data_IF_593095388508
#
_entry.id   IF_593095388508
#
_cell.length_a   1.000
_cell.length_b   1.000
_cell.length_c   1.000
_cell.angle_alpha   90.00
_cell.angle_beta   90.00
_cell.angle_gamma   90.00
#
_symmetry.space_group_name_H-M   'P 1'
#
loop_
_entity.id
_entity.type
_entity.pdbx_description
1 polymer ?
#
# COMPACT_ATOMS: atom_id res chain seq x y z
N UNK A 1 -9.48 -1.14 29.37
CA UNK A 1 -10.78 -0.89 29.22
C UNK A 1 -11.53 0.50 28.81
N UNK A 2 -10.52 1.14 28.35
CA UNK A 2 -10.94 2.32 27.57
C UNK A 2 -10.88 2.22 25.78
N UNK A 3 -9.65 1.21 25.76
CA UNK A 3 -9.92 0.20 24.41
C UNK A 3 -10.82 -0.12 23.43
N UNK A 4 -11.94 -0.79 24.50
CA UNK A 4 -13.35 -1.38 23.93
C UNK A 4 -14.16 -0.82 24.04
N UNK A 5 -13.79 0.77 24.43
CA UNK A 5 -15.23 2.26 23.97
C UNK A 5 -15.01 2.23 22.81
N UNK A 6 -13.83 2.30 22.00
CA UNK A 6 -13.39 2.39 20.33
C UNK A 6 -14.30 1.83 19.69
N UNK A 7 -13.69 -0.07 19.74
CA UNK A 7 -14.53 -0.81 19.28
C UNK A 7 -16.33 -0.44 19.33
N UNK A 8 -16.54 -0.23 20.46
CA UNK A 8 -17.75 -0.22 20.85
C UNK A 8 -18.62 0.88 20.30
N UNK A 9 -17.98 2.27 20.35
CA UNK A 9 -18.38 3.07 19.00
C UNK A 9 -18.23 3.44 17.53
N UNK A 10 -16.92 2.48 17.09
CA UNK A 10 -16.70 2.29 16.02
C UNK A 10 -18.36 1.67 15.11
N UNK A 11 -18.52 0.93 15.96
CA UNK A 11 -19.86 -0.48 15.59
C UNK A 11 -21.05 0.64 16.21
N UNK A 12 -21.25 1.56 16.46
CA UNK A 12 -22.37 1.95 17.06
C UNK A 12 -22.94 3.40 17.15
N UNK A 13 -21.72 4.59 16.49
CA UNK A 13 -21.55 5.68 16.95
C UNK A 13 -21.21 6.04 15.80
N UNK A 14 -22.25 6.28 14.89
CA UNK A 14 -22.10 7.08 14.05
C UNK A 14 -22.77 8.69 14.59
N UNK A 15 -21.83 9.23 14.64
CA UNK A 15 -21.68 10.91 14.73
C UNK A 15 -20.65 11.55 13.82
N UNK A 16 -21.64 12.84 12.70
CA UNK A 16 -21.17 13.11 11.90
C UNK A 16 -20.57 14.16 12.10
N UNK A 17 -19.13 14.65 11.55
CA UNK A 17 -18.09 15.59 12.18
C UNK A 17 -16.91 15.82 11.55
N UNK A 18 -16.55 15.08 10.28
CA UNK A 18 -15.11 15.71 9.82
C UNK A 18 -15.23 15.27 7.91
N UNK A 19 -15.55 16.95 7.30
CA UNK A 19 -15.65 16.39 5.62
C UNK A 19 -14.00 16.41 5.75
N UNK A 20 -14.04 14.91 5.30
CA UNK A 20 -12.39 14.59 4.18
C UNK A 20 -13.01 15.30 3.21
N UNK A 21 -12.08 16.32 2.62
CA UNK A 21 -12.10 16.94 0.59
C UNK A 21 -11.99 15.52 0.03
N UNK A 22 -13.34 15.17 -0.59
CA UNK A 22 -12.71 14.62 -1.84
C UNK A 22 -12.41 15.40 -3.41
N UNK A 23 -11.39 14.97 -3.44
CA UNK A 23 -10.94 15.41 -4.66
C UNK A 23 -11.43 14.48 -5.90
N UNK A 24 -12.14 15.17 -6.47
CA UNK A 24 -12.38 14.45 -8.07
C UNK A 24 -11.57 14.47 -8.83
N UNK A 25 -10.94 13.82 -9.56
CA UNK A 25 -10.46 14.27 -11.36
C UNK A 25 -10.45 12.60 -11.67
N UNK A 26 -10.35 12.64 -13.33
CA UNK A 26 -10.79 11.78 -14.33
C UNK A 26 -9.62 11.03 -14.79
N UNK A 27 -10.07 10.01 -15.95
CA UNK A 27 -10.10 8.63 -16.19
C UNK A 27 -8.55 9.06 -16.65
N UNK A 28 -7.45 7.36 -16.29
CA UNK A 28 -6.72 6.92 -17.08
C UNK A 28 -5.76 6.60 -15.97
N UNK A 29 -5.73 5.26 -15.11
CA UNK A 29 -4.87 4.87 -14.83
C UNK A 29 -3.54 5.60 -13.69
N UNK A 30 -5.29 5.91 -12.88
CA UNK A 30 -4.78 7.13 -11.72
C UNK A 30 -3.68 6.54 -10.59
N UNK A 31 -2.62 6.14 -10.55
CA UNK A 31 -2.22 6.35 -9.47
C UNK A 31 -1.76 7.26 -8.80
N UNK A 32 -2.71 7.39 -7.71
CA UNK A 32 -2.90 8.86 -7.34
C UNK A 32 -1.69 9.14 -6.27
N UNK A 33 -1.03 10.61 -6.90
CA UNK A 33 0.00 11.06 -6.41
C UNK A 33 0.11 11.19 -4.94
N UNK A 34 1.11 10.02 -4.67
CA UNK A 34 1.34 10.32 -3.16
C UNK A 34 2.46 11.31 -3.13
N UNK A 35 2.43 12.21 -2.55
CA UNK A 35 3.32 13.19 -2.17
C UNK A 35 4.67 12.91 -1.91
N UNK A 36 5.68 13.29 -3.17
CA UNK A 36 6.83 12.40 -3.31
C UNK A 36 7.53 13.04 -2.34
N UNK A 37 8.17 12.56 -1.43
CA UNK A 37 9.37 12.43 -0.67
C UNK A 37 10.61 13.70 -1.22
N UNK A 38 10.27 14.71 -2.03
CA UNK A 38 11.27 15.28 -2.78
C UNK A 38 13.01 15.32 -2.00
N UNK A 39 13.06 15.32 -0.94
CA UNK A 39 14.23 15.05 -0.17
C UNK A 39 14.92 13.85 -0.10
N UNK A 40 13.82 13.14 0.09
CA UNK A 40 14.15 11.25 0.24
C UNK A 40 14.90 11.06 -1.08
N UNK A 41 13.99 11.73 -1.97
CA UNK A 41 14.49 11.40 -3.69
C UNK A 41 16.01 11.85 -4.13
N UNK A 42 15.91 13.00 -3.50
CA UNK A 42 17.17 13.76 -3.87
C UNK A 42 18.20 12.93 -3.55
N UNK A 43 18.45 12.91 -2.06
CA UNK A 43 19.70 11.83 -1.18
C UNK A 43 19.68 10.71 -1.66
N UNK A 44 18.71 10.19 -2.36
CA UNK A 44 19.10 8.49 -2.85
C UNK A 44 19.24 8.60 -4.39
N UNK A 45 18.57 9.16 -5.02
CA UNK A 45 18.72 9.21 -6.29
C UNK A 45 19.16 10.15 -7.16
N UNK A 46 20.43 11.40 -6.15
CA UNK A 46 21.00 12.08 -6.74
C UNK A 46 21.72 11.82 -7.49
N UNK A 47 23.13 10.94 -6.98
CA UNK A 47 23.70 10.34 -7.30
C UNK A 47 23.40 8.92 -8.52
N UNK A 48 23.00 8.50 -8.41
CA UNK A 48 22.43 6.98 -9.50
C UNK A 48 21.35 6.52 -9.28
N UNK A 49 20.44 6.81 -10.14
CA UNK A 49 19.01 6.34 -10.39
C UNK A 49 18.74 4.89 -9.76
N UNK A 50 17.77 4.93 -9.57
CA UNK A 50 17.04 3.39 -9.44
C UNK A 50 16.96 2.43 -10.52
N UNK A 51 16.42 2.87 -11.20
CA UNK A 51 16.61 2.59 -12.69
C UNK A 51 17.84 2.45 -13.56
N UNK A 52 18.91 2.94 -13.19
CA UNK A 52 20.28 2.59 -13.44
C UNK A 52 20.82 1.96 -12.44
N UNK A 53 20.62 1.69 -11.55
CA UNK A 53 20.79 0.91 -10.45
C UNK A 53 20.40 -0.59 -10.79
N UNK A 54 19.33 -0.38 -11.06
CA UNK A 54 18.64 -1.70 -11.43
C UNK A 54 19.74 -2.71 -12.79
N UNK A 55 19.42 -1.71 -13.82
CA UNK A 55 20.33 -2.00 -15.02
C UNK A 55 21.49 -2.58 -14.53
N UNK A 56 22.39 -1.63 -14.21
CA UNK A 56 24.24 -1.93 -13.71
C UNK A 56 24.12 -3.67 -13.21
N UNK A 57 23.30 -3.17 -11.71
CA UNK A 57 23.32 -4.87 -11.58
C UNK A 57 22.81 -6.29 -12.20
N UNK A 58 22.04 -5.82 -12.97
CA UNK A 58 21.71 -7.01 -14.14
C UNK A 58 22.82 -7.46 -14.93
N UNK A 59 23.32 -6.26 -15.49
CA UNK A 59 24.42 -6.14 -16.42
C UNK A 59 25.57 -7.34 -15.96
N UNK A 60 25.94 -6.53 -14.61
CA UNK A 60 27.35 -7.07 -14.04
C UNK A 60 26.78 -8.28 -13.28
N UNK A 61 25.60 -9.13 -13.10
CA UNK A 61 25.76 -10.30 -12.02
C UNK A 61 25.74 -9.63 -10.96
N UNK A 62 25.38 -8.62 -10.65
CA UNK A 62 25.64 -8.17 -8.89
C UNK A 62 24.97 -9.49 -8.31
N UNK A 63 25.75 -10.35 -7.32
CA UNK A 63 25.63 -10.96 -5.93
C UNK A 63 24.91 -9.84 -4.66
N UNK A 64 24.22 -10.33 -3.66
CA UNK A 64 23.67 -9.43 -3.00
C UNK A 64 24.34 -9.06 -2.26
N UNK A 65 26.35 -9.38 -1.61
CA UNK A 65 27.38 -8.61 -1.30
C UNK A 65 27.40 -7.42 -2.32
N UNK A 66 27.98 -8.12 -3.12
CA UNK A 66 28.38 -7.05 -4.50
C UNK A 66 27.27 -5.80 -4.11
N UNK A 67 26.16 -6.11 -4.25
CA UNK A 67 24.79 -5.08 -3.79
C UNK A 67 25.05 -4.14 -3.41
N UNK A 68 25.05 -4.59 -2.11
CA UNK A 68 25.13 -3.99 -0.37
C UNK A 68 26.20 -2.50 -0.92
N UNK A 69 27.42 -4.06 -0.95
CA UNK A 69 28.86 -3.18 -0.89
C UNK A 69 28.83 -1.86 -1.88
N UNK A 70 28.16 -1.77 -2.55
CA UNK A 70 28.21 -1.16 -3.71
C UNK A 70 27.08 0.23 -3.54
N UNK A 71 26.29 0.08 -3.25
CA UNK A 71 25.53 1.16 -2.49
C UNK A 71 25.72 1.67 -1.38
N UNK A 72 26.65 0.72 -0.57
CA UNK A 72 27.21 1.57 0.93
C UNK A 72 28.48 2.55 0.35
N UNK A 73 29.42 1.97 -0.86
CA UNK A 73 30.26 2.70 -1.61
C UNK A 73 29.99 3.87 -2.38
N UNK A 74 28.85 4.06 -2.72
CA UNK A 74 28.26 4.84 -3.76
C UNK A 74 27.20 5.71 -2.96
N UNK A 75 26.03 5.53 -3.10
CA UNK A 75 24.72 6.18 -2.39
C UNK A 75 24.74 6.56 -1.21
N UNK A 76 25.17 5.90 -0.17
CA UNK A 76 25.24 6.72 1.04
C UNK A 76 26.38 7.02 1.31
N UNK A 77 27.62 7.45 0.73
CA UNK A 77 28.52 7.76 0.55
C UNK A 77 28.13 9.51 0.35
N UNK A 78 27.68 9.33 -1.19
CA UNK A 78 26.74 10.47 -1.88
C UNK A 78 26.15 11.10 -0.82
N UNK A 79 25.18 10.20 -0.64
CA UNK A 79 24.14 10.86 0.32
C UNK A 79 24.58 11.79 1.72
N UNK A 80 25.40 11.01 2.47
CA UNK A 80 26.08 12.07 3.72
C UNK A 80 26.62 13.45 2.99
N UNK A 81 27.67 13.10 1.96
CA UNK A 81 28.35 14.34 0.94
C UNK A 81 27.00 15.53 0.93
N UNK A 82 25.97 14.69 0.09
CA UNK A 82 24.87 15.67 -0.01
C UNK A 82 24.22 16.74 1.05
N UNK A 83 24.32 15.85 2.03
CA UNK A 83 23.64 16.44 3.20
C UNK A 83 24.60 17.55 4.01
N UNK A 84 25.26 17.04 4.25
CA UNK A 84 26.75 17.90 4.59
C UNK A 84 27.58 19.15 3.82
N UNK A 85 27.11 18.99 2.69
CA UNK A 85 27.31 19.98 1.63
C UNK A 85 26.41 19.64 0.30
N UNK A 86 25.11 20.40 0.17
CA UNK A 86 24.10 20.59 -1.24
C UNK A 86 24.70 20.96 -2.45
N UNK A 87 25.91 22.08 -2.08
CA UNK A 87 26.70 21.99 -3.46
C UNK A 87 27.69 20.95 -4.16
N UNK A 88 27.57 19.64 -3.27
CA UNK A 88 28.06 18.18 -4.28
C UNK A 88 27.42 18.12 -4.96
N UNK A 89 26.19 18.13 -5.20
CA UNK A 89 25.29 17.78 -5.63
C UNK A 89 25.63 18.38 -7.77
N UNK A 90 26.23 19.47 -7.91
CA UNK A 90 26.46 19.89 -9.31
C UNK A 90 27.87 18.78 -9.55
N UNK A 91 28.34 18.10 -8.66
CA UNK A 91 29.46 17.43 -9.13
C UNK A 91 29.21 15.97 -9.21
N UNK A 92 28.04 15.84 -8.83
CA UNK A 92 27.30 13.97 -9.07
C UNK A 92 27.31 13.75 -10.55
N UNK A 93 26.83 14.10 -11.86
CA UNK A 93 27.21 14.09 -13.11
C UNK A 93 28.39 14.32 -13.57
N UNK A 94 29.65 14.32 -12.89
CA UNK A 94 30.91 14.55 -13.56
C UNK A 94 31.30 12.88 -14.11
N UNK A 95 31.85 13.10 -14.91
CA UNK A 95 32.68 11.35 -15.58
C UNK A 95 34.30 12.09 -15.53
N UNK A 96 34.86 11.41 -14.27
CA UNK A 96 35.94 12.18 -14.16
C UNK A 96 37.10 11.97 -14.59
N UNK A 97 38.08 12.55 -15.00
CA UNK A 97 39.56 11.91 -15.37
C UNK A 97 40.41 12.52 -13.88
N UNK A 98 41.06 11.04 -13.46
CA UNK A 98 41.62 11.45 -12.09
C UNK A 98 41.72 12.46 -11.09
N UNK A 99 42.48 13.65 -11.71
CA UNK A 99 43.11 15.31 -10.96
C UNK A 99 42.40 15.97 -10.49
N UNK A 100 40.73 15.51 -10.42
CA UNK A 100 39.63 17.29 -10.15
C UNK A 100 39.19 17.12 -9.26
N UNK A 101 39.01 16.35 -8.26
CA UNK A 101 38.94 16.82 -7.02
C UNK A 101 39.80 16.54 -5.48
N UNK A 102 39.50 17.36 -4.77
CA UNK A 102 39.91 17.77 -3.37
C UNK A 102 39.47 16.93 -2.42
N UNK A 103 37.83 15.97 -2.41
CA UNK A 103 37.37 15.02 -1.50
C UNK A 103 37.74 14.03 -2.19
N UNK A 104 38.53 12.88 -1.36
CA UNK A 104 38.59 11.87 -1.58
C UNK A 104 37.01 10.66 -1.74
N UNK A 105 36.16 11.11 -0.77
CA UNK A 105 34.94 9.80 -0.53
C UNK A 105 34.07 10.07 -1.67
N UNK A 106 33.69 11.44 -1.96
CA UNK A 106 33.28 11.60 -3.56
C UNK A 106 34.07 11.56 -4.88
N UNK A 107 35.60 11.50 -4.83
CA UNK A 107 35.73 10.84 -5.79
C UNK A 107 36.03 9.25 -5.85
N UNK A 108 36.29 8.92 -4.86
CA UNK A 108 35.98 6.80 -4.78
C UNK A 108 34.66 6.57 -5.39
N UNK A 109 33.44 7.16 -4.55
CA UNK A 109 32.58 6.87 -4.99
C UNK A 109 31.86 7.47 -6.46
N UNK A 110 33.00 8.34 -6.92
CA UNK A 110 32.42 8.85 -8.69
C UNK A 110 33.10 8.11 -9.57
N UNK A 111 34.56 7.02 -9.23
CA UNK A 111 35.36 5.97 -9.92
C UNK A 111 34.53 5.28 -9.69
N UNK A 112 34.37 4.52 -8.57
CA UNK A 112 33.16 2.92 -8.50
C UNK A 112 32.24 3.35 -9.49
N UNK A 113 31.01 4.00 -9.79
CA UNK A 113 30.32 4.34 -10.15
C UNK A 113 30.20 3.97 -11.94
N UNK A 114 31.72 5.41 -12.35
CA UNK A 114 31.31 5.61 -13.57
C UNK A 114 32.56 4.30 -13.78
N UNK A 115 32.88 3.41 -13.34
CA UNK A 115 33.61 2.02 -13.22
C UNK A 115 32.36 1.42 -14.38
N UNK A 116 31.57 0.84 -13.81
CA UNK A 116 30.28 0.12 -14.35
C UNK A 116 29.42 0.60 -15.03
N UNK A 117 29.28 2.31 -15.51
CA UNK A 117 28.85 2.72 -16.54
C UNK A 117 29.91 2.59 -17.59
N UNK A 118 31.26 2.59 -17.29
CA UNK A 118 32.06 2.73 -18.48
C UNK A 118 32.19 0.82 -19.15
N UNK A 119 31.85 -0.11 -18.28
CA UNK A 119 31.66 -1.51 -19.11
C UNK A 119 30.35 -1.81 -19.88
N UNK A 120 29.28 -0.88 -19.26
CA UNK A 120 28.45 -0.84 -20.32
C UNK A 120 28.50 0.06 -21.91
N UNK A 121 28.70 -1.26 -22.90
CA UNK A 121 28.86 -0.74 -24.44
C UNK A 121 27.54 0.43 -24.81
N UNK A 122 25.92 0.45 -23.99
CA UNK A 122 24.78 0.73 -24.21
C UNK A 122 24.28 1.82 -23.68
N UNK A 123 25.36 2.16 -23.16
CA UNK A 123 25.05 3.19 -22.04
C UNK A 123 24.08 3.82 -21.62
N UNK A 124 23.10 2.49 -21.44
CA UNK A 124 22.02 2.95 -20.83
C UNK A 124 21.43 2.93 -19.38
N UNK A 125 22.29 2.79 -18.83
CA UNK A 125 23.07 2.95 -16.99
C UNK A 125 23.37 4.27 -16.85
N UNK A 126 23.94 4.73 -17.68
CA UNK A 126 24.37 6.21 -18.21
C UNK A 126 23.25 7.14 -18.01
N UNK A 127 22.76 7.11 -18.86
CA UNK A 127 21.59 7.60 -19.57
C UNK A 127 20.00 7.60 -18.76
N UNK A 128 19.92 6.42 -17.94
CA UNK A 128 18.71 6.56 -16.99
C UNK A 128 19.16 8.04 -15.43
N UNK A 129 20.54 7.59 -15.14
CA UNK A 129 21.33 8.66 -14.64
C UNK A 129 21.34 10.00 -14.75
N UNK A 130 21.73 10.20 -15.90
CA UNK A 130 21.72 11.76 -16.10
C UNK A 130 20.62 12.28 -16.47
N UNK A 131 19.28 11.42 -17.22
CA UNK A 131 18.06 11.96 -16.81
C UNK A 131 17.16 12.03 -15.75
N UNK A 132 17.47 11.24 -14.63
CA UNK A 132 17.08 11.22 -13.50
C UNK A 132 17.45 12.91 -13.02
N UNK A 133 19.29 12.94 -12.65
CA UNK A 133 19.70 14.01 -12.54
C UNK A 133 19.13 15.46 -12.86
N UNK A 134 18.60 15.20 -14.55
CA UNK A 134 18.53 16.09 -15.02
C UNK A 134 16.73 16.71 -14.67
N UNK A 135 16.09 15.52 -14.15
CA UNK A 135 15.08 15.97 -13.86
C UNK A 135 14.46 16.42 -12.53
N UNK A 136 15.44 16.63 -11.62
CA UNK A 136 15.77 16.42 -10.09
C UNK A 136 16.01 18.25 -10.27
N UNK A 137 17.20 18.41 -10.99
CA UNK A 137 17.79 20.12 -11.32
C UNK A 137 16.40 20.87 -11.71
N UNK A 138 15.34 20.25 -12.76
CA UNK A 138 14.36 21.00 -13.14
C UNK A 138 13.52 20.78 -12.03
N UNK A 139 13.25 19.74 -11.71
CA UNK A 139 12.20 20.25 -9.87
C UNK A 139 12.82 21.70 -9.37
N UNK A 140 13.94 21.52 -8.96
CA UNK A 140 14.74 22.42 -8.08
C UNK A 140 15.02 23.77 -8.39
N UNK A 141 14.86 23.88 -9.59
CA UNK A 141 14.90 25.48 -10.33
C UNK A 141 16.68 25.65 -10.11
N UNK A 142 17.06 24.48 -10.17
CA UNK A 142 18.65 24.49 -10.51
C UNK A 142 19.42 24.70 -8.51
N UNK A 143 18.94 24.81 -8.10
CA UNK A 143 18.99 25.30 -6.44
C UNK A 143 17.80 24.26 -4.99
N UNK A 144 19.03 23.45 -4.85
CA UNK A 144 18.34 22.63 -3.98
C UNK A 144 17.69 22.94 -2.77
N UNK A 145 16.61 22.62 -2.14
CA UNK A 145 16.25 22.78 -1.19
C UNK A 145 17.35 22.39 -0.28
N UNK A 146 17.01 23.28 1.40
CA UNK A 146 17.73 22.80 2.58
C UNK A 146 16.89 21.05 2.27
N UNK A 147 18.09 20.33 2.45
CA UNK A 147 17.91 18.55 2.77
C UNK A 147 17.95 18.76 4.85
N UNK A 148 17.49 17.62 4.60
CA UNK A 148 17.01 17.14 5.90
C UNK A 148 17.79 15.58 6.01
N UNK A 149 18.40 15.16 7.33
CA UNK A 149 18.62 14.07 6.98
C UNK A 149 17.61 13.07 7.37
N UNK A 150 17.80 11.72 6.28
CA UNK A 150 16.77 10.53 6.68
C UNK A 150 17.11 9.69 6.84
N UNK A 151 17.24 8.74 7.93
CA UNK A 151 17.84 7.36 8.29
C UNK A 151 17.14 6.36 7.33
N UNK A 152 17.04 6.41 6.01
CA UNK A 152 16.59 4.93 5.20
C UNK A 152 17.51 3.88 4.39
N UNK A 153 18.74 4.18 5.01
CA UNK A 153 20.01 3.02 4.49
C UNK A 153 18.96 1.45 4.80
N UNK A 154 18.58 0.98 5.58
CA UNK A 154 18.35 -0.58 5.44
C UNK A 154 16.91 -0.87 4.58
N UNK A 155 15.99 0.95 4.73
CA UNK A 155 14.54 0.34 3.90
C UNK A 155 14.95 0.27 2.69
N UNK A 156 15.83 1.34 2.07
CA UNK A 156 16.46 1.57 0.81
C UNK A 156 17.35 0.06 0.20
N UNK A 157 18.13 -0.83 1.16
CA UNK A 157 18.88 -1.63 0.81
C UNK A 157 17.87 -2.56 0.93
N UNK A 158 16.91 -3.20 1.06
CA UNK A 158 15.76 -3.86 1.04
C UNK A 158 14.98 -3.90 -0.21
N UNK A 159 14.60 -2.52 -0.47
CA UNK A 159 14.36 -2.44 -1.56
C UNK A 159 14.95 -2.58 -2.75
N UNK A 160 16.36 -2.45 -3.17
CA UNK A 160 17.05 -2.88 -3.91
C UNK A 160 17.29 -3.83 -3.74
N UNK A 161 17.41 -4.96 -2.94
CA UNK A 161 17.44 -6.36 -3.10
C UNK A 161 16.15 -6.47 -3.50
N UNK A 162 14.95 -6.73 -3.40
CA UNK A 162 13.34 -7.06 -3.83
C UNK A 162 13.36 -6.40 -5.53
N UNK A 163 13.68 -5.71 -5.84
CA UNK A 163 13.89 -5.25 -6.92
C UNK A 163 14.89 -6.00 -7.81
N UNK A 164 16.05 -6.10 -7.87
CA UNK A 164 17.23 -7.22 -8.15
C UNK A 164 16.71 -8.55 -7.89
N UNK A 165 16.14 -9.21 -7.02
CA UNK A 165 15.53 -10.11 -7.02
C UNK A 165 13.82 -10.75 -7.97
N UNK A 166 13.20 -9.29 -8.26
CA UNK A 166 11.51 -9.47 -8.76
C UNK A 166 11.77 -10.20 -10.01
N UNK A 167 12.82 -9.94 -10.56
CA UNK A 167 13.65 -10.50 -12.27
C UNK A 167 12.37 -11.19 -12.91
N UNK A 168 11.45 -12.29 -12.04
CA UNK A 168 10.97 -12.91 -12.79
C UNK A 168 9.23 -12.94 -12.02
N UNK A 169 9.25 -12.06 -11.63
CA UNK A 169 7.49 -11.27 -11.48
C UNK A 169 6.74 -11.07 -12.79
N UNK A 170 5.51 -12.09 -12.83
CA UNK A 170 4.57 -11.71 -13.69
C UNK A 170 4.59 -10.44 -13.87
N UNK A 171 4.89 -9.38 -13.19
CA UNK A 171 4.24 -7.75 -13.57
C UNK A 171 5.72 -6.83 -14.20
N UNK A 172 6.63 -7.58 -14.42
CA UNK A 172 7.93 -7.02 -15.23
C UNK A 172 8.32 -5.73 -13.94
N UNK A 173 9.27 -5.72 -14.47
CA UNK A 173 11.04 -4.94 -13.54
C UNK A 173 10.11 -3.66 -13.37
N UNK A 174 9.98 -2.41 -14.41
CA UNK A 174 9.28 -1.39 -14.63
C UNK A 174 7.78 -1.09 -13.80
N UNK A 175 6.97 -2.07 -13.31
CA UNK A 175 5.84 -2.16 -12.36
C UNK A 175 6.34 -2.16 -10.87
N UNK A 176 7.60 -3.22 -10.80
CA UNK A 176 8.22 -3.41 -9.43
C UNK A 176 9.03 -2.30 -8.90
N UNK A 177 10.00 -1.55 -10.14
CA UNK A 177 10.74 -0.40 -9.38
C UNK A 177 9.62 0.92 -9.42
N UNK A 178 8.51 1.20 -10.21
CA UNK A 178 7.30 1.76 -9.81
C UNK A 178 6.62 1.81 -8.39
N UNK A 179 6.14 0.35 -8.19
CA UNK A 179 5.62 0.22 -6.80
C UNK A 179 7.03 0.31 -5.73
N UNK A 180 7.79 0.04 -5.51
CA UNK A 180 8.86 0.07 -4.60
C UNK A 180 9.56 1.88 -4.27
N UNK A 181 9.45 2.46 -5.36
CA UNK A 181 9.81 3.71 -5.74
C UNK A 181 8.69 4.68 -4.69
N UNK A 182 6.96 4.43 -4.97
CA UNK A 182 6.25 4.77 -4.31
C UNK A 182 6.06 4.69 -3.02
N UNK A 183 6.31 3.21 -2.81
CA UNK A 183 6.10 2.79 -0.95
C UNK A 183 7.52 3.99 -0.34
N UNK A 184 9.16 3.77 -0.87
CA UNK A 184 9.89 4.51 -0.32
C UNK A 184 9.64 5.64 -0.14
N UNK A 185 9.57 6.41 -1.38
CA UNK A 185 9.35 7.86 -1.34
C UNK A 185 7.41 8.32 0.00
N UNK A 186 7.23 7.26 0.17
CA UNK A 186 5.35 8.04 1.06
C UNK A 186 5.83 8.79 2.30
N UNK A 187 5.01 9.51 2.46
CA UNK A 187 5.24 10.29 3.72
C UNK A 187 3.46 9.01 4.63
N UNK A 188 4.62 8.20 5.20
CA UNK A 188 3.17 7.55 6.18
C UNK A 188 2.30 8.21 7.11
N UNK A 189 1.35 8.29 6.89
CA UNK A 189 0.23 9.09 8.11
C UNK A 189 0.89 7.76 9.64
N UNK A 190 0.70 8.19 10.86
CA UNK A 190 0.89 7.72 11.73
C UNK A 190 -0.67 6.61 12.00
N UNK A 191 -0.36 6.00 12.34
CA UNK A 191 -1.96 5.09 12.32
C UNK A 191 -2.23 4.56 13.47
N UNK A 192 -3.23 4.89 14.53
CA UNK A 192 -3.25 3.93 15.60
C UNK A 192 -3.27 2.52 15.50
N UNK A 193 -2.97 1.42 16.44
CA UNK A 193 -2.46 0.00 16.13
C UNK A 193 -4.08 -0.31 16.36
N UNK A 194 -5.10 0.14 17.25
CA UNK A 194 -6.25 -0.63 16.79
C UNK A 194 -6.66 0.16 15.81
N UNK A 195 -6.87 1.28 15.28
CA UNK A 195 -7.75 0.94 13.71
C UNK A 195 -6.92 0.09 12.46
N UNK A 196 -5.91 0.05 12.33
CA UNK A 196 -5.21 -1.35 11.82
C UNK A 196 -6.04 -2.14 12.15
N UNK A 197 -5.95 -2.82 13.36
CA UNK A 197 -6.48 -4.03 13.79
C UNK A 197 -8.07 -4.18 13.44
N UNK A 198 -8.71 -3.00 13.89
CA UNK A 198 -10.04 -3.16 13.54
C UNK A 198 -9.96 -3.32 11.64
N UNK A 199 -9.68 -2.52 10.74
CA UNK A 199 -9.59 -2.24 9.50
C UNK A 199 -8.97 -3.90 9.09
N UNK A 200 -8.10 -4.54 9.47
CA UNK A 200 -7.64 -6.50 9.25
C UNK A 200 -8.79 -6.87 9.18
N UNK A 201 -9.36 -7.20 10.66
CA UNK A 201 -10.69 -7.87 11.07
C UNK A 201 -11.88 -7.45 9.98
N UNK A 202 -12.07 -5.74 9.55
CA UNK A 202 -13.09 -5.99 8.88
C UNK A 202 -12.82 -5.95 7.08
N UNK A 203 -11.77 -5.99 6.78
CA UNK A 203 -10.91 -6.54 5.56
C UNK A 203 -11.39 -7.89 5.23
N UNK A 204 -10.91 -8.57 6.44
CA UNK A 204 -10.87 -10.34 6.60
C UNK A 204 -12.48 -11.00 6.59
N UNK A 205 -13.32 -10.13 7.21
CA UNK A 205 -15.04 -10.54 6.94
C UNK A 205 -15.86 -10.21 6.03
N UNK A 206 -14.89 -9.35 5.35
CA UNK A 206 -15.73 -9.15 3.97
C UNK A 206 -16.07 -7.72 3.97
N UNK A 207 -15.59 -6.82 5.21
CA UNK A 207 -15.86 -5.54 4.70
C UNK A 207 -15.92 -4.75 3.40
N UNK A 208 -15.29 -4.66 2.77
CA UNK A 208 -14.90 -4.40 1.22
C UNK A 208 -16.02 -4.48 0.64
N UNK A 209 -17.06 -5.29 0.92
CA UNK A 209 -18.42 -5.81 0.26
C UNK A 209 -19.73 -5.05 1.00
N UNK A 210 -19.31 -5.64 2.27
CA UNK A 210 -20.64 -5.00 2.86
C UNK A 210 -19.91 -5.43 4.73
N UNK A 211 -19.54 -3.87 5.23
CA UNK A 211 -18.79 -3.09 6.08
C UNK A 211 -19.76 -4.06 7.42
N UNK A 212 -18.76 -4.68 8.52
CA UNK A 212 -19.67 -5.86 9.27
C UNK A 212 -20.77 -5.30 10.16
N UNK A 213 -20.67 -4.08 10.81
CA UNK A 213 -21.20 -3.19 11.63
C UNK A 213 -22.37 -2.80 10.58
N UNK A 214 -22.80 -2.98 9.62
CA UNK A 214 -23.81 -2.53 9.00
C UNK A 214 -24.34 -3.36 8.86
N UNK A 215 -24.16 -4.73 8.58
CA UNK A 215 -24.54 -6.29 8.15
C UNK A 215 -25.29 -6.56 9.87
N UNK A 216 -24.59 -6.77 10.62
CA UNK A 216 -25.01 -7.05 12.17
C UNK A 216 -26.34 -5.74 12.62
N UNK A 217 -26.21 -4.85 12.14
CA UNK A 217 -27.41 -3.79 12.51
C UNK A 217 -28.39 -4.25 11.78
N UNK A 218 -27.88 -4.64 10.31
CA UNK A 218 -29.46 -4.77 9.54
C UNK A 218 -30.32 -6.14 9.90
N UNK A 219 -29.42 -7.55 10.05
CA UNK A 219 -29.11 -9.01 10.03
C UNK A 219 -30.33 -8.98 11.80
N UNK A 220 -29.77 -8.48 12.70
CA UNK A 220 -30.93 -7.62 13.89
C UNK A 220 -31.63 -7.57 13.51
N UNK A 221 -32.41 -6.23 12.41
CA UNK A 221 -33.92 -5.99 11.83
C UNK A 221 -34.57 -6.71 10.75
N UNK A 222 -33.72 -7.63 10.26
CA UNK A 222 -34.81 -8.45 9.12
C UNK A 222 -35.57 -9.29 10.13
N UNK A 223 -36.57 -9.26 10.29
CA UNK A 223 -37.51 -10.79 10.43
C UNK A 223 -38.22 -11.08 9.46
N UNK A 224 -37.26 -12.31 9.07
CA UNK A 224 -37.32 -13.32 8.35
C UNK A 224 -37.70 -14.75 8.93
N UNK A 225 -38.17 -15.83 8.72
CA UNK A 225 -38.03 -17.04 9.11
C UNK A 225 -36.61 -17.60 8.58
N UNK A 226 -35.92 -18.30 9.51
CA UNK A 226 -34.91 -19.31 9.14
C UNK A 226 -33.48 -18.50 9.39
N UNK A 227 -33.30 -17.54 9.84
CA UNK A 227 -31.87 -16.44 9.69
C UNK A 227 -31.01 -17.42 9.17
N UNK A 228 -30.65 -18.03 10.24
CA UNK A 228 -29.47 -18.88 10.48
C UNK A 228 -29.43 -19.40 8.79
N UNK A 229 -29.96 -19.81 8.47
CA UNK A 229 -29.99 -20.54 7.04
C UNK A 229 -29.80 -19.56 6.06
N UNK A 230 -30.07 -18.41 6.30
CA UNK A 230 -29.89 -17.21 5.23
C UNK A 230 -28.12 -16.49 5.40
N UNK A 231 -27.91 -16.74 6.95
CA UNK A 231 -26.47 -16.20 7.27
C UNK A 231 -25.83 -17.43 6.66
N UNK A 232 -25.88 -18.34 6.86
CA UNK A 232 -24.91 -19.51 6.96
C UNK A 232 -24.85 -19.73 4.95
N UNK A 233 -25.67 -19.18 4.11
CA UNK A 233 -25.99 -19.46 2.54
C UNK A 233 -24.89 -18.09 2.53
N UNK A 234 -25.29 -17.19 2.31
CA UNK A 234 -24.73 -15.43 2.37
C UNK A 234 -23.27 -15.36 2.66
N UNK A 235 -22.48 -15.95 3.97
CA UNK A 235 -21.74 -15.48 4.69
C UNK A 235 -20.11 -16.09 3.21
N UNK A 236 -20.39 -16.82 3.22
CA UNK A 236 -19.52 -17.77 2.15
C UNK A 236 -19.52 -16.81 0.98
N UNK A 237 -20.52 -16.49 0.06
CA UNK A 237 -20.37 -15.74 -1.17
C UNK A 237 -19.87 -14.19 -0.64
N UNK A 238 -20.17 -13.74 0.52
CA UNK A 238 -19.34 -11.95 0.61
C UNK A 238 -18.27 -12.28 1.51
N UNK A 239 -17.65 -13.49 1.61
CA UNK A 239 -16.13 -13.58 2.19
C UNK A 239 -14.98 -14.04 0.60
N UNK A 240 -16.00 -14.13 -0.03
CA UNK A 240 -15.06 -15.19 -1.33
C UNK A 240 -13.93 -13.83 -2.28
N UNK A 241 -14.35 -12.59 -2.13
CA UNK A 241 -13.22 -11.98 -2.57
C UNK A 241 -12.31 -11.92 -1.90
N UNK A 242 -12.60 -11.55 -0.69
CA UNK A 242 -11.73 -11.51 0.56
C UNK A 242 -10.41 -12.75 0.77
N UNK A 243 -11.81 -14.03 0.49
CA UNK A 243 -10.44 -15.29 0.85
C UNK A 243 -9.75 -15.36 -0.78
N UNK A 244 -10.05 -14.68 -2.11
CA UNK A 244 -9.57 -14.98 -2.92
C UNK A 244 -8.00 -13.34 -2.87
N UNK A 245 -8.54 -12.48 -1.80
CA UNK A 245 -7.14 -11.42 -2.15
C UNK A 245 -5.97 -12.33 -1.03
N UNK A 246 -6.64 -13.00 0.17
CA UNK A 246 -5.51 -13.51 0.54
C UNK A 246 -4.95 -14.68 -0.09
N UNK A 247 -5.45 -15.47 -0.61
CA UNK A 247 -4.89 -16.07 -1.63
C UNK A 247 -3.80 -16.15 -2.37
N UNK A 248 -4.21 -14.83 -2.85
CA UNK A 248 -3.25 -14.15 -3.88
C UNK A 248 -1.83 -13.53 -3.49
N UNK A 249 -2.18 -13.02 -1.62
CA UNK A 249 -1.14 -12.36 -1.37
C UNK A 249 -0.08 -13.25 -0.68
N UNK A 250 -0.33 -14.53 -0.96
CA UNK A 250 0.72 -15.39 -0.55
C UNK A 250 1.88 -15.86 -1.43
N UNK A 251 2.90 -15.56 -0.94
CA UNK A 251 4.30 -15.54 -1.44
C UNK A 251 4.80 -14.25 -1.94
N UNK A 252 4.08 -13.15 -2.11
CA UNK A 252 4.20 -11.88 -2.06
C UNK A 252 4.99 -11.34 -1.14
N UNK A 253 5.65 -9.95 -1.71
CA UNK A 253 7.08 -8.77 -0.89
C UNK A 253 5.92 -7.98 -0.40
N UNK A 254 5.95 -7.05 0.95
CA UNK A 254 5.14 -6.34 1.49
C UNK A 254 4.58 -5.49 0.92
N UNK A 255 5.68 -4.91 0.12
CA UNK A 255 4.89 -3.99 -1.04
C UNK A 255 3.97 -4.36 -2.57
N UNK A 256 4.22 -5.70 -2.65
CA UNK A 256 3.39 -5.98 -3.51
C UNK A 256 2.03 -6.42 -2.82
N UNK A 257 1.79 -7.03 -1.28
CA UNK A 257 0.89 -7.54 -0.65
C UNK A 257 0.17 -5.94 -0.67
N UNK A 258 0.49 -4.83 -0.01
CA UNK A 258 -0.15 -3.46 0.03
C UNK A 258 -0.28 -2.85 -1.34
N UNK A 259 0.20 -3.35 -2.15
CA UNK A 259 -0.57 -2.75 -3.69
C UNK A 259 -1.73 -4.00 -3.75
N UNK A 260 -1.46 -4.71 -3.70
CA UNK A 260 -2.65 -5.76 -4.09
C UNK A 260 -3.89 -5.37 -3.46
N UNK A 261 -3.78 -5.19 -2.15
CA UNK A 261 -4.96 -4.99 -1.28
C UNK A 261 -5.50 -3.65 -1.70
N UNK A 262 -4.78 -2.60 -1.78
CA UNK A 262 -5.00 -1.17 -2.51
C UNK A 262 -5.99 -0.87 -3.66
N UNK A 263 -5.48 -1.83 -4.64
CA UNK A 263 -6.31 -2.41 -5.73
C UNK A 263 -7.24 -3.25 -5.64
N UNK A 264 -7.30 -3.76 -4.61
CA UNK A 264 -8.62 -4.73 -4.71
C UNK A 264 -9.81 -3.89 -3.68
N UNK A 265 -9.41 -2.85 -3.05
CA UNK A 265 -10.47 -1.75 -2.48
C UNK A 265 -10.85 -1.38 -3.27
N UNK A 266 -9.77 -0.67 -4.25
CA UNK A 266 -10.60 0.64 -5.41
C UNK A 266 -11.23 -0.39 -6.25
N UNK A 267 -11.09 -1.60 -6.53
CA UNK A 267 -11.99 -2.65 -7.62
C UNK A 267 -13.37 -2.64 -7.01
N UNK A 268 -13.67 -2.49 -5.65
CA UNK A 268 -14.54 -2.74 -4.56
C UNK A 268 -15.52 -0.89 -4.99
N UNK A 269 -14.39 -0.50 -4.94
CA UNK A 269 -15.40 0.97 -4.91
C UNK A 269 -15.72 1.33 -5.96
N UNK A 270 -15.01 1.00 -7.78
CA UNK A 270 -15.25 1.80 -8.22
C UNK A 270 -15.66 0.73 -9.35
N UNK A 271 -15.73 -0.61 -9.23
CA UNK A 271 -16.13 -1.77 -10.15
C UNK A 271 -15.40 -2.36 -10.79
N UNK A 272 -13.89 -1.76 -10.54
CA UNK A 272 -12.86 -1.76 -11.88
C UNK A 272 -13.01 -3.63 -12.60
N UNK A 273 -12.27 -3.86 -13.84
CA UNK A 273 -12.38 -4.51 -14.48
C UNK A 273 -10.47 -5.01 -13.68
N UNK A 274 -10.61 -6.50 -13.66
CA UNK A 274 -9.76 -6.77 -12.62
C UNK A 274 -9.31 -8.33 -12.30
N UNK A 275 -8.61 -9.10 -11.51
CA UNK A 275 -8.58 -10.58 -11.04
C UNK A 275 -9.53 -10.63 -10.13
N UNK A 276 -10.17 -9.80 -9.54
CA UNK A 276 -11.22 -9.83 -8.56
C UNK A 276 -12.64 -9.56 -9.13
N UNK A 277 -12.94 -9.44 -10.14
CA UNK A 277 -14.30 -8.92 -10.82
C UNK A 277 -15.07 -9.70 -10.62
N UNK A 278 -14.80 -10.94 -11.39
CA UNK A 278 -16.21 -12.03 -11.08
C UNK A 278 -16.68 -11.98 -9.54
N UNK A 279 -15.23 -12.08 -8.54
CA UNK A 279 -16.11 -12.83 -7.05
C UNK A 279 -16.47 -11.30 -6.48
N UNK A 280 -15.92 -10.07 -6.75
CA UNK A 280 -16.29 -8.79 -6.30
C UNK A 280 -18.37 -8.56 -6.67
N UNK A 281 -18.38 -8.49 -8.23
CA UNK A 281 -19.12 -8.83 -8.54
C UNK A 281 -20.72 -9.28 -7.74
N UNK A 282 -20.40 -10.78 -8.09
CA UNK A 282 -21.37 -11.80 -7.18
C UNK A 282 -21.28 -11.45 -5.68
N UNK A 283 -20.36 -10.82 -5.02
CA UNK A 283 -20.11 -10.53 -3.50
C UNK A 283 -21.70 -9.62 -3.58
N UNK A 284 -21.21 -8.50 -4.27
CA UNK A 284 -21.92 -7.37 -4.31
C UNK A 284 -23.58 -7.55 -5.46
N UNK A 285 -23.78 -8.44 -5.86
CA UNK A 285 -25.32 -9.23 -6.05
C UNK A 285 -25.90 -9.86 -4.75
N UNK A 286 -25.05 -10.23 -3.90
CA UNK A 286 -25.66 -10.62 -2.38
C UNK A 286 -25.93 -9.80 -2.02
N UNK A 287 -24.96 -8.99 -1.45
CA UNK A 287 -25.47 -7.68 -0.89
C UNK A 287 -26.47 -7.21 -1.19
N UNK A 288 -26.75 -6.79 -2.80
CA UNK A 288 -28.07 -6.45 -3.23
C UNK A 288 -29.37 -7.19 -2.70
N UNK A 289 -29.02 -8.79 -2.59
CA UNK A 289 -30.21 -9.28 -2.30
C UNK A 289 -30.78 -9.44 -0.95
N UNK A 290 -29.83 -8.78 0.20
CA UNK A 290 -29.98 -9.09 1.76
C UNK A 290 -30.50 -7.52 1.41
N UNK A 291 -30.06 -6.45 1.30
CA UNK A 291 -30.49 -5.40 0.81
C UNK A 291 -32.11 -5.13 0.46
N UNK A 292 -32.20 -5.82 -0.40
CA UNK A 292 -33.88 -6.26 -1.13
C UNK A 292 -35.11 -6.89 -0.34
N UNK A 293 -34.75 -7.50 0.76
CA UNK A 293 -35.33 -8.08 1.97
C UNK A 293 -35.60 -7.39 2.82
N UNK A 294 -34.29 -6.42 3.23
CA UNK A 294 -34.43 -5.52 4.32
C UNK A 294 -35.29 -4.48 4.00
N UNK A 295 -35.31 -4.06 2.84
CA UNK A 295 -35.96 -2.80 2.42
C UNK A 295 -37.28 -2.95 1.86
N UNK A 296 -37.76 -4.30 1.41
CA UNK A 296 -39.01 -4.63 0.90
C UNK A 296 -40.21 -3.77 2.19
N UNK A 297 -41.27 -3.31 1.08
CA UNK A 297 -42.20 -2.61 1.28
C UNK A 297 -41.44 -1.01 2.01
N UNK A 298 -40.49 -0.52 2.32
CA UNK A 298 -40.53 0.47 3.08
C UNK A 298 -40.55 2.05 2.41
N UNK A 299 -41.09 2.52 2.61
CA UNK A 299 -41.62 3.71 1.62
C UNK A 299 -40.71 4.93 1.37
N UNK A 300 -39.36 4.52 1.99
CA UNK A 300 -37.96 5.12 2.10
C UNK A 300 -37.17 4.45 2.08
N UNK A 301 -37.31 3.53 0.87
CA UNK A 301 -36.11 2.60 0.78
C UNK A 301 -35.06 2.67 -0.10
N UNK A 302 -35.48 3.96 -1.26
CA UNK A 302 -34.13 4.47 -1.79
C UNK A 302 -33.37 5.52 -1.01
N UNK A 303 -34.07 6.27 -0.03
CA UNK A 303 -33.27 6.93 0.78
C UNK A 303 -32.54 6.42 1.24
N UNK A 304 -32.94 4.84 2.49
CA UNK A 304 -31.74 4.34 3.01
C UNK A 304 -31.24 3.84 2.66
N UNK A 305 -31.30 2.92 1.28
CA UNK A 305 -30.29 2.68 0.25
C UNK A 305 -29.11 3.31 -0.11
N UNK A 306 -29.25 4.39 -0.74
CA UNK A 306 -28.46 5.80 -0.63
C UNK A 306 -27.62 5.87 0.66
N UNK A 307 -27.93 6.06 1.91
CA UNK A 307 -27.35 6.16 3.17
C UNK A 307 -26.40 4.34 3.34
N UNK A 308 -26.69 3.02 3.50
CA UNK A 308 -26.06 2.04 3.44
C UNK A 308 -24.74 2.25 2.19
N UNK A 309 -25.16 2.56 0.78
CA UNK A 309 -23.77 2.91 -0.05
C UNK A 309 -23.60 3.99 0.45
N UNK A 310 -23.35 4.60 0.81
CA UNK A 310 -22.62 5.99 0.97
C UNK A 310 -21.74 5.41 2.09
N UNK A 311 -22.14 4.63 3.64
CA UNK A 311 -21.49 3.79 4.78
C UNK A 311 -20.68 3.14 3.85
N UNK A 312 -21.06 2.23 3.32
CA UNK A 312 -20.15 1.41 2.09
C UNK A 312 -19.13 1.89 1.88
N UNK A 313 -18.93 2.99 1.20
CA UNK A 313 -18.15 4.02 0.05
C UNK A 313 -17.37 4.13 1.36
N UNK A 314 -17.17 4.84 2.54
CA UNK A 314 -16.90 5.83 3.55
C UNK A 314 -15.54 4.43 4.13
N UNK A 315 -16.15 3.24 4.58
CA UNK A 315 -15.89 2.03 4.95
C UNK A 315 -14.34 1.27 4.14
N UNK A 316 -14.72 1.65 3.14
CA UNK A 316 -14.45 1.10 2.35
C UNK A 316 -12.72 2.41 1.79
N UNK A 317 -13.27 3.64 2.12
CA UNK A 317 -12.08 4.70 1.33
C UNK A 317 -11.46 4.66 3.28
N UNK A 318 -12.01 4.47 4.21
CA UNK A 318 -11.14 4.24 5.33
C UNK A 318 -10.07 3.33 5.52
N UNK A 319 -10.55 1.79 4.70
CA UNK A 319 -9.63 0.55 4.69
C UNK A 319 -8.52 1.34 3.56
N UNK A 320 -8.69 1.90 2.54
CA UNK A 320 -7.66 2.56 1.92
C UNK A 320 -6.61 3.26 2.51
N UNK A 321 -7.29 4.04 3.25
CA UNK A 321 -6.40 5.04 3.95
C UNK A 321 -5.69 4.26 4.95
N UNK A 322 -5.82 3.39 6.13
CA UNK A 322 -5.46 2.53 6.74
C UNK A 322 -4.51 1.72 6.03
N UNK A 323 -4.23 0.72 4.94
CA UNK A 323 -3.51 -0.07 4.33
C UNK A 323 -2.74 0.78 3.21
N UNK A 324 -2.79 2.29 2.93
CA UNK A 324 -1.48 2.65 2.39
C UNK A 324 -0.92 3.24 3.57
N UNK A 325 -0.73 3.07 4.78
CA UNK A 325 -0.22 3.89 5.47
C UNK A 325 0.29 2.74 6.60
N UNK A 326 -0.22 1.78 6.86
CA UNK A 326 0.53 0.16 7.78
C UNK A 326 1.82 -0.36 7.40
N UNK A 327 2.15 -0.50 8.12
CA UNK A 327 3.51 -1.51 7.96
C UNK A 327 3.62 -2.92 7.61
N UNK A 328 4.48 -3.63 7.75
CA UNK A 328 4.65 -5.39 7.43
C UNK A 328 3.76 -6.11 8.31
N UNK A 329 3.71 -5.92 9.60
CA UNK A 329 2.70 -6.72 10.43
C UNK A 329 1.46 -6.18 10.24
N UNK A 330 0.74 -5.15 9.79
CA UNK A 330 -0.40 -4.43 9.47
C UNK A 330 -1.18 -5.61 8.32
N UNK A 331 -0.46 -6.21 7.54
CA UNK A 331 -1.27 -6.56 6.20
C UNK A 331 -1.14 -8.65 6.47
N UNK A 332 -1.46 -8.68 7.84
CA UNK A 332 -1.81 -10.12 7.90
C UNK A 332 -3.33 -10.57 8.47
N UNK A 333 -4.04 -10.82 7.45
CA UNK A 333 -5.56 -10.94 7.26
C UNK A 333 -5.43 -13.05 7.34
N UNK A 334 -6.58 -13.05 8.17
CA UNK A 334 -6.87 -14.42 8.90
C UNK A 334 -8.30 -14.35 8.21
N UNK A 335 -9.13 -15.54 7.36
CA UNK A 335 -10.17 -16.06 7.21
C UNK A 335 -10.02 -17.48 6.77
N UNK A 336 -9.77 -18.27 8.23
CA UNK A 336 -10.24 -19.46 8.86
C UNK A 336 -11.36 -20.29 9.25
N UNK A 337 -11.50 -21.59 9.62
CA UNK A 337 -13.18 -21.71 9.86
C UNK A 337 -13.13 -20.85 11.23
N UNK A 338 -12.51 -21.12 12.50
CA UNK A 338 -12.95 -20.37 13.77
C UNK A 338 -12.78 -18.98 13.33
N UNK A 339 -12.52 -18.26 12.65
CA UNK A 339 -13.04 -16.77 12.41
C UNK A 339 -14.51 -16.80 11.71
N UNK A 340 -14.99 -17.48 10.69
CA UNK A 340 -16.01 -17.65 10.38
C UNK A 340 -16.89 -18.15 10.97
N UNK A 341 -16.56 -18.53 11.92
CA UNK A 341 -17.62 -19.62 13.04
C UNK A 341 -18.19 -18.67 13.84
N UNK A 342 -17.11 -17.78 14.29
CA UNK A 342 -17.07 -16.11 15.41
C UNK A 342 -17.90 -15.93 14.39
N UNK A 343 -17.60 -15.27 13.10
CA UNK A 343 -18.08 -14.14 12.64
C UNK A 343 -19.67 -14.80 12.45
N UNK A 344 -20.05 -15.90 12.35
CA UNK A 344 -21.41 -16.22 11.73
C UNK A 344 -22.04 -16.21 12.85
N UNK A 345 -21.60 -16.53 14.10
CA UNK A 345 -22.31 -16.22 15.84
C UNK A 345 -22.26 -15.37 16.22
N UNK A 346 -21.65 -14.18 15.58
CA UNK A 346 -21.80 -12.91 15.52
C UNK A 346 -22.52 -12.23 15.31
N UNK A 347 -23.30 -12.52 13.99
CA UNK A 347 -24.36 -12.08 13.30
C UNK A 347 -26.16 -12.70 13.78
N UNK A 348 -25.84 -13.61 14.26
CA UNK A 348 -27.00 -14.44 14.68
C UNK A 348 -27.34 -13.80 16.50
N UNK A 349 -26.06 -14.09 17.32
CA UNK A 349 -26.46 -13.24 18.52
C UNK A 349 -26.39 -11.92 18.65
N UNK A 350 -25.50 -11.62 17.86
CA UNK A 350 -25.24 -10.12 17.80
C UNK A 350 -24.87 -9.50 19.37
N UNK A 351 -24.45 -10.45 20.12
CA UNK A 351 -24.18 -10.18 21.74
C UNK A 351 -22.59 -9.73 21.94
N UNK A 352 -22.39 -8.74 23.13
CA UNK A 352 -20.67 -8.51 23.45
C UNK A 352 -19.80 -9.55 23.51
N UNK A 353 -20.32 -11.04 23.98
CA UNK A 353 -19.38 -11.91 23.63
C UNK A 353 -18.80 -12.41 22.80
N UNK A 354 -19.46 -12.78 21.90
CA UNK A 354 -19.47 -13.18 20.21
C UNK A 354 -18.36 -12.37 19.32
N UNK A 355 -18.91 -10.62 19.80
CA UNK A 355 -17.63 -9.68 19.41
C UNK A 355 -16.65 -10.01 19.97
N UNK A 356 -16.30 -10.25 21.44
CA UNK A 356 -15.14 -10.04 22.27
C UNK A 356 -14.14 -11.74 21.79
N UNK A 357 -14.92 -12.23 21.35
CA UNK A 357 -14.76 -13.42 20.73
C UNK A 357 -13.91 -13.75 19.37
N UNK A 358 -14.26 -13.13 18.36
CA UNK A 358 -13.91 -12.65 17.08
C UNK A 358 -12.93 -11.60 17.43
N UNK A 359 -12.86 -10.61 17.92
CA UNK A 359 -11.47 -9.89 18.07
C UNK A 359 -10.52 -10.25 18.38
N UNK A 360 -10.28 -11.32 19.50
CA UNK A 360 -9.37 -12.27 20.32
C UNK A 360 -8.43 -12.88 19.27
N UNK A 361 -9.66 -13.73 17.84
CA UNK A 361 -8.84 -14.31 16.63
C UNK A 361 -7.59 -13.69 16.16
N UNK A 362 -7.86 -12.20 16.14
CA UNK A 362 -6.85 -11.74 15.39
C UNK A 362 -5.97 -10.77 16.62
N UNK A 363 -5.95 -10.43 17.70
CA UNK A 363 -5.01 -10.81 18.63
C UNK A 363 -3.49 -11.50 18.88
N UNK A 364 -4.25 -12.54 18.76
CA UNK A 364 -2.96 -14.05 18.59
C UNK A 364 -2.42 -13.51 17.14
#
# INVERSE_FOLDING_TARGET
MDFLKFFLNALVAHDSGNKVRTDTREHGGAYLGTSTNLNREILYEGFISIDSMVFISEMNQFSRELLEEFIRKTVFVAKELLFEDPSAFSRFNSCLEKSDYTEEKLRNALELRNQYFNSDKSMIGKELSMEKYKALISRTNGKLPRLHYEDKDEEYLRMMERLINSKHEDDGIHKAIRRETAEFYSDRAEIPKSLVLDSRISLSIGGSVFAPGILVDLIKKLNVPNISELINRMIPRLLAPSEELISRMHLKSFTEKKSLVVDFLYSCLERRDGPFKEKIDRAFEERTKILEVYLKGDPRAQQKLQVLDKLQEDEINKLIFVFRNVEEDGLVFRIDRPVVEAYISLLEDAQRPAKEALYNLFME
#
